data_IF_977179497659
#
_entry.id   IF_977179497659
#
_cell.length_a   1.000
_cell.length_b   1.000
_cell.length_c   1.000
_cell.angle_alpha   90.00
_cell.angle_beta   90.00
_cell.angle_gamma   90.00
#
_symmetry.space_group_name_H-M   'P 1'
#
loop_
_entity.id
_entity.type
_entity.pdbx_description
1 polymer ?
#
# COMPACT_ATOMS: atom_id res chain seq x y z
N UNK A 1 -24.51 9.35 2.74
CA UNK A 1 -23.91 8.17 2.10
C UNK A 1 -24.58 6.88 2.09
N UNK A 2 -24.96 6.46 0.55
CA UNK A 2 -25.57 4.86 0.72
C UNK A 2 -24.71 4.39 1.29
N UNK A 3 -25.07 2.73 2.38
CA UNK A 3 -24.42 2.56 3.29
C UNK A 3 -23.93 1.01 2.62
N UNK A 4 -22.79 0.91 2.51
CA UNK A 4 -22.02 -0.08 1.92
C UNK A 4 -22.65 -1.42 2.06
N UNK A 5 -22.69 -2.17 1.50
CA UNK A 5 -22.58 -3.20 1.91
C UNK A 5 -21.95 -3.87 2.82
N UNK A 6 -22.05 -5.05 4.13
CA UNK A 6 -21.20 -5.37 4.62
C UNK A 6 -20.12 -6.44 4.59
N UNK A 7 -20.55 -7.41 2.89
CA UNK A 7 -19.65 -7.71 2.66
C UNK A 7 -18.06 -7.10 1.60
N UNK A 8 -18.71 -6.02 0.69
CA UNK A 8 -17.76 -4.87 0.72
C UNK A 8 -16.71 -4.24 1.65
N UNK A 9 -17.14 -4.20 3.04
CA UNK A 9 -16.43 -3.96 4.06
C UNK A 9 -15.41 -5.00 4.51
N UNK A 10 -16.10 -6.01 4.58
CA UNK A 10 -15.10 -7.05 4.91
C UNK A 10 -13.50 -7.43 4.25
N UNK A 11 -14.58 -7.66 2.66
CA UNK A 11 -13.08 -7.78 1.80
C UNK A 11 -12.67 -6.63 1.97
N UNK A 12 -13.17 -5.21 2.16
CA UNK A 12 -11.34 -4.75 2.09
C UNK A 12 -10.44 -4.47 3.28
N UNK A 13 -11.46 -4.94 4.60
CA UNK A 13 -10.48 -5.34 5.54
C UNK A 13 -9.80 -6.78 5.44
N UNK A 14 -10.13 -7.88 4.96
CA UNK A 14 -9.47 -8.71 4.76
C UNK A 14 -8.36 -8.68 3.43
N UNK A 15 -8.36 -7.74 2.66
CA UNK A 15 -6.95 -7.30 1.64
C UNK A 15 -5.92 -6.32 2.41
N UNK A 16 -6.32 -5.90 3.60
CA UNK A 16 -5.63 -5.07 3.80
C UNK A 16 -4.95 -5.75 5.37
N UNK A 17 -5.16 -6.44 5.38
CA UNK A 17 -4.90 -7.59 6.85
C UNK A 17 -3.81 -8.59 6.08
N UNK A 18 -4.42 -9.22 4.77
CA UNK A 18 -3.47 -9.44 4.20
C UNK A 18 -2.30 -8.62 3.44
N UNK A 19 -2.44 -7.80 3.14
CA UNK A 19 -1.16 -6.96 2.80
C UNK A 19 -0.52 -6.83 3.90
N UNK A 20 -0.43 -6.28 5.04
CA UNK A 20 0.08 -6.54 5.83
C UNK A 20 0.51 -7.49 6.71
N UNK A 21 0.19 -8.29 6.53
CA UNK A 21 0.71 -9.87 6.99
C UNK A 21 1.96 -10.45 6.13
N UNK A 22 1.77 -9.96 4.59
CA UNK A 22 2.61 -10.11 3.46
C UNK A 22 4.08 -8.86 3.66
N UNK A 23 4.05 -7.86 4.19
CA UNK A 23 4.66 -7.36 4.50
C UNK A 23 5.73 -7.73 5.99
N UNK A 24 4.80 -8.14 6.95
CA UNK A 24 5.59 -8.77 7.95
C UNK A 24 6.60 -9.91 8.03
N UNK A 25 5.75 -11.06 6.91
CA UNK A 25 6.16 -12.14 6.90
C UNK A 25 7.77 -11.99 6.16
N UNK A 26 7.37 -10.86 4.56
CA UNK A 26 8.93 -10.54 3.93
C UNK A 26 9.88 -9.56 4.71
N UNK A 27 9.67 -8.93 6.00
CA UNK A 27 10.38 -8.63 7.04
C UNK A 27 10.77 -9.34 7.88
N UNK A 28 10.42 -10.60 8.22
CA UNK A 28 10.78 -11.29 9.23
C UNK A 28 11.76 -12.15 8.51
N UNK A 29 11.53 -12.58 7.26
CA UNK A 29 12.70 -13.54 6.07
C UNK A 29 13.46 -12.71 5.53
N UNK A 30 14.56 -12.83 6.01
CA UNK A 30 15.54 -12.41 5.24
C UNK A 30 16.85 -13.45 4.90
N UNK A 31 16.84 -14.54 4.95
CA UNK A 31 17.86 -15.41 4.09
C UNK A 31 17.87 -17.10 4.18
N UNK A 32 16.69 -18.11 4.46
CA UNK A 32 16.88 -19.28 3.94
C UNK A 32 15.41 -20.05 4.10
N UNK A 33 14.17 -19.36 3.56
CA UNK A 33 13.12 -20.52 4.00
C UNK A 33 12.27 -20.03 2.44
N UNK A 34 12.87 -19.23 1.67
CA UNK A 34 11.49 -18.62 0.49
C UNK A 34 12.51 -19.66 -1.02
N UNK A 35 13.28 -19.96 -0.82
CA UNK A 35 13.67 -20.18 -2.34
C UNK A 35 13.36 -20.84 -3.01
N UNK A 36 12.38 -21.99 -2.88
CA UNK A 36 11.80 -23.19 -3.75
C UNK A 36 10.82 -22.71 -3.97
N UNK A 37 9.46 -21.41 -3.66
CA UNK A 37 8.46 -21.09 -4.25
C UNK A 37 8.25 -19.79 -5.92
N UNK A 38 9.10 -19.30 -5.57
CA UNK A 38 9.48 -17.80 -6.12
C UNK A 38 10.97 -17.62 -7.26
N UNK A 39 11.53 -18.83 -7.02
CA UNK A 39 12.83 -18.76 -7.64
C UNK A 39 13.38 -18.04 -8.69
N UNK A 40 12.58 -17.02 -9.74
CA UNK A 40 12.57 -16.26 -10.57
C UNK A 40 12.34 -14.96 -10.55
N UNK A 41 11.95 -14.91 -8.82
CA UNK A 41 11.82 -13.04 -8.67
C UNK A 41 12.63 -12.78 -7.79
N UNK A 42 13.39 -14.04 -6.84
CA UNK A 42 14.09 -13.95 -5.70
C UNK A 42 15.60 -13.92 -6.03
N UNK A 43 16.04 -14.53 -7.86
CA UNK A 43 16.74 -14.39 -8.60
C UNK A 43 16.99 -12.95 -9.10
N UNK A 44 15.94 -12.50 -9.18
CA UNK A 44 16.15 -11.25 -10.17
C UNK A 44 16.37 -10.20 -9.07
N UNK A 45 15.59 -10.35 -8.10
CA UNK A 45 16.14 -9.30 -6.52
C UNK A 45 17.34 -9.26 -6.00
N UNK A 46 18.08 -10.40 -6.17
CA UNK A 46 19.50 -10.93 -5.86
C UNK A 46 20.67 -9.78 -6.95
N UNK A 47 20.26 -10.30 -8.53
CA UNK A 47 20.88 -9.88 -9.35
C UNK A 47 20.68 -8.15 -9.42
N UNK A 48 19.86 -7.93 -9.18
CA UNK A 48 19.39 -6.25 -8.92
C UNK A 48 20.15 -5.61 -7.95
N UNK A 49 20.14 -6.52 -6.30
CA UNK A 49 21.24 -5.74 -5.30
C UNK A 49 22.75 -6.19 -5.90
N UNK A 50 23.18 -7.24 -6.51
CA UNK A 50 24.52 -7.61 -6.97
C UNK A 50 24.89 -6.18 -7.82
N UNK A 51 23.81 -6.11 -8.72
CA UNK A 51 23.83 -4.91 -9.38
C UNK A 51 24.42 -3.67 -8.79
N UNK A 52 23.77 -3.23 -8.06
CA UNK A 52 23.48 -2.12 -7.42
C UNK A 52 24.66 -2.07 -6.15
N UNK A 53 25.02 -2.98 -6.11
CA UNK A 53 25.87 -2.94 -4.79
C UNK A 53 27.33 -3.12 -5.72
N UNK A 54 27.60 -3.08 -6.88
CA UNK A 54 28.81 -2.87 -7.97
C UNK A 54 28.68 -1.11 -8.16
N UNK A 55 27.48 -0.60 -8.26
CA UNK A 55 26.69 0.97 -8.50
C UNK A 55 27.45 1.58 -7.82
N UNK A 56 26.25 1.52 -6.89
CA UNK A 56 26.15 2.79 -5.69
C UNK A 56 26.63 2.22 -4.32
N UNK A 57 27.65 0.28 -3.97
CA UNK A 57 28.50 0.07 -3.16
C UNK A 57 27.31 -0.80 -2.27
N UNK A 58 28.16 -1.46 -1.42
CA UNK A 58 26.86 -2.60 -0.78
C UNK A 58 26.29 -1.66 0.39
N UNK A 59 26.55 -0.35 0.92
CA UNK A 59 26.27 0.11 1.95
C UNK A 59 24.76 0.88 1.99
N UNK A 60 24.36 1.33 0.37
CA UNK A 60 22.93 1.67 0.36
C UNK A 60 22.34 0.33 -0.23
N UNK A 61 20.81 0.31 0.32
CA UNK A 61 19.65 -0.95 0.25
C UNK A 61 18.41 -0.23 -0.53
N UNK A 62 18.88 0.42 -2.22
CA UNK A 62 18.24 1.08 -2.40
C UNK A 62 17.18 0.10 -3.10
N UNK A 63 17.47 -1.37 -3.47
CA UNK A 63 16.53 -2.32 -3.90
C UNK A 63 15.49 -2.73 -3.31
N UNK A 64 15.87 -2.80 -1.69
CA UNK A 64 14.95 -3.29 -0.94
C UNK A 64 13.85 -1.84 -0.81
N UNK A 65 14.26 -0.40 -0.31
CA UNK A 65 14.18 0.55 0.15
C UNK A 65 13.12 0.92 -1.64
N UNK A 66 12.55 0.16 -2.64
CA UNK A 66 11.77 0.46 -3.43
C UNK A 66 10.49 -0.38 -3.90
N UNK A 67 10.95 -1.97 -2.88
CA UNK A 67 9.95 -3.05 -2.90
C UNK A 67 9.66 -2.13 -1.45
N UNK A 68 9.49 -1.74 -0.61
CA UNK A 68 9.23 -1.75 0.75
C UNK A 68 8.01 -0.14 0.07
N UNK A 69 8.81 0.51 -0.22
CA UNK A 69 8.10 1.93 -1.27
C UNK A 69 6.31 1.28 -1.81
N UNK A 70 6.75 0.21 -2.74
CA UNK A 70 5.85 -0.20 -3.54
C UNK A 70 4.65 -0.76 -2.62
N UNK A 71 4.96 -1.48 -1.94
CA UNK A 71 4.10 -2.49 -0.75
C UNK A 71 3.53 -1.38 0.13
N UNK A 72 4.24 -0.41 0.72
CA UNK A 72 3.52 0.49 1.25
C UNK A 72 2.58 1.50 0.19
N UNK A 73 2.87 1.63 -0.87
CA UNK A 73 1.83 2.62 -1.85
C UNK A 73 1.10 1.13 -1.88
N UNK A 74 0.74 0.24 -2.05
CA UNK A 74 -0.41 -0.79 -1.93
C UNK A 74 -1.25 -0.40 -1.00
N UNK A 75 -1.02 -0.76 0.45
CA UNK A 75 -0.94 -0.79 1.75
C UNK A 75 -1.81 0.44 2.33
N UNK A 76 -1.10 1.75 1.53
CA UNK A 76 -2.21 3.22 1.50
C UNK A 76 -3.51 3.69 0.72
N UNK A 77 -3.45 2.84 -0.67
CA UNK A 77 -4.62 2.53 -1.30
C UNK A 77 -5.46 2.11 -0.83
N UNK A 78 -5.10 0.39 -0.13
CA UNK A 78 -6.25 -0.21 0.83
C UNK A 78 -6.60 0.48 1.80
N UNK A 79 -6.09 0.60 2.70
CA UNK A 79 -6.62 1.68 4.08
C UNK A 79 -6.91 2.45 3.57
N UNK A 80 -7.22 3.69 2.75
CA UNK A 80 -7.73 4.29 2.15
C UNK A 80 -9.31 4.05 1.62
N UNK A 81 -9.25 3.24 0.92
CA UNK A 81 -10.46 2.48 0.31
C UNK A 81 -11.38 1.81 0.93
N UNK A 82 -10.35 0.88 2.46
CA UNK A 82 -11.42 0.16 3.89
C UNK A 82 -11.82 2.07 4.82
N UNK A 83 -11.26 2.59 5.16
CA UNK A 83 -11.41 3.66 6.30
C UNK A 83 -12.77 4.55 5.47
N UNK A 84 -12.55 4.78 4.16
CA UNK A 84 -13.75 5.53 3.49
C UNK A 84 -15.02 5.09 3.72
N UNK A 85 -15.42 4.21 4.36
CA UNK A 85 -16.57 3.09 4.61
C UNK A 85 -17.23 3.74 6.00
N UNK A 86 -16.12 4.16 6.68
CA UNK A 86 -16.79 4.85 7.67
C UNK A 86 -16.23 6.19 8.13
N UNK A 87 -15.08 6.87 7.59
CA UNK A 87 -15.48 8.35 7.28
C UNK A 87 -15.39 9.06 6.38
N UNK A 88 -15.69 10.20 5.96
CA UNK A 88 -15.40 10.98 4.48
C UNK A 88 -14.19 11.06 4.19
N UNK A 89 -13.68 10.72 2.64
CA UNK A 89 -12.80 9.99 1.70
C UNK A 89 -11.35 11.10 2.28
N UNK A 90 -11.57 12.24 2.27
CA UNK A 90 -10.56 13.09 2.70
C UNK A 90 -9.93 12.78 4.16
N UNK A 91 -10.74 12.48 5.32
CA UNK A 91 -10.26 11.71 6.47
C UNK A 91 -9.73 10.41 6.38
N UNK A 92 -10.27 9.38 5.29
CA UNK A 92 -9.98 8.45 5.20
C UNK A 92 -8.52 8.13 5.00
N UNK A 93 -8.09 9.52 3.58
CA UNK A 93 -6.89 9.02 3.12
C UNK A 93 -5.84 9.83 4.69
N UNK A 94 -5.97 10.64 5.04
CA UNK A 94 -5.34 10.97 6.20
C UNK A 94 -4.48 9.93 7.37
N UNK A 95 -6.04 9.31 7.63
CA UNK A 95 -5.70 8.35 8.56
C UNK A 95 -4.98 7.27 8.25
N UNK A 96 -5.49 6.56 6.83
CA UNK A 96 -4.41 5.78 6.43
C UNK A 96 -2.80 5.83 6.03
N UNK A 97 -2.32 7.12 5.89
CA UNK A 97 -1.24 6.95 5.75
C UNK A 97 -0.50 7.08 7.19
N UNK A 98 -1.30 8.05 8.44
CA UNK A 98 -0.81 7.55 9.85
C UNK A 98 -1.17 6.21 10.18
N UNK A 99 -2.06 5.68 9.76
CA UNK A 99 -2.18 4.14 10.06
C UNK A 99 -0.92 3.39 9.42
N UNK A 100 -0.88 3.52 8.26
CA UNK A 100 0.54 2.83 7.72
C UNK A 100 2.19 3.01 7.95
N UNK A 101 2.02 4.45 8.20
CA UNK A 101 3.46 5.38 8.81
C UNK A 101 3.85 4.43 10.21
N UNK A 102 3.02 4.36 11.43
CA UNK A 102 2.51 3.35 12.17
C UNK A 102 2.89 2.33 11.87
N UNK A 103 2.33 1.19 11.18
CA UNK A 103 3.02 -0.03 10.65
C UNK A 103 4.43 0.04 10.48
N UNK A 104 5.02 1.06 9.70
CA UNK A 104 6.43 1.08 9.30
C UNK A 104 7.06 1.12 10.43
N UNK A 105 6.63 1.81 11.12
CA UNK A 105 7.53 2.22 12.39
C UNK A 105 7.74 0.60 13.64
N UNK A 106 6.55 0.36 13.29
CA UNK A 106 6.33 -0.95 14.08
C UNK A 106 7.18 -1.98 13.55
N UNK A 107 7.11 -1.90 11.80
CA UNK A 107 7.94 -2.67 10.82
C UNK A 107 9.87 -2.81 11.12
N UNK A 108 10.02 -1.58 10.93
CA UNK A 108 11.09 -1.05 11.74
C UNK A 108 11.92 -1.89 13.10
N UNK A 109 11.06 -1.18 14.02
CA UNK A 109 11.22 -2.13 15.20
C UNK A 109 11.26 -3.37 15.54
N UNK A 110 10.47 -4.06 15.04
CA UNK A 110 10.51 -4.78 14.77
C UNK A 110 11.56 -5.78 13.91
N UNK A 111 12.06 -5.19 13.01
CA UNK A 111 13.24 -5.71 12.43
C UNK A 111 14.72 -5.72 13.11
N UNK A 112 15.05 -5.00 14.30
CA UNK A 112 15.36 -4.78 15.46
C UNK A 112 15.61 -5.90 16.29
N UNK A 113 14.99 -6.75 15.87
CA UNK A 113 14.62 -8.26 16.64
C UNK A 113 14.88 -9.21 15.64
N UNK A 114 15.54 -9.21 14.42
CA UNK A 114 15.80 -9.70 13.21
C UNK A 114 17.66 -9.66 12.73
N UNK A 115 18.07 -10.82 13.36
CA UNK A 115 19.36 -11.16 13.36
C UNK A 115 20.13 -10.45 11.98
N UNK A 116 20.77 -9.55 11.45
CA UNK A 116 21.49 -9.25 10.14
C UNK A 116 20.17 -7.76 9.82
N UNK A 117 19.60 -7.52 10.86
CA UNK A 117 18.79 -6.36 10.11
C UNK A 117 19.06 -5.10 11.06
N UNK A 118 19.03 -4.46 10.51
CA UNK A 118 19.03 -3.07 11.17
C UNK A 118 17.67 -2.00 10.72
N UNK A 119 17.36 -1.07 12.08
CA UNK A 119 16.41 -0.12 11.73
C UNK A 119 17.01 1.11 11.21
N UNK A 120 16.53 1.87 9.95
CA UNK A 120 16.58 2.25 8.88
C UNK A 120 15.88 3.46 9.15
N UNK A 121 15.53 4.75 10.28
CA UNK A 121 15.07 5.69 9.79
C UNK A 121 14.44 6.08 8.09
N UNK A 122 15.17 6.11 7.59
CA UNK A 122 15.19 6.38 6.12
C UNK A 122 14.15 5.18 5.31
N UNK A 123 14.14 4.16 5.83
CA UNK A 123 13.14 3.04 5.17
C UNK A 123 12.06 3.20 5.71
N UNK A 124 11.58 3.73 6.93
CA UNK A 124 10.45 3.82 7.22
C UNK A 124 9.64 5.27 7.02
N UNK A 125 10.69 6.24 6.56
CA UNK A 125 10.35 7.69 5.43
C UNK A 125 10.02 7.54 4.09
N UNK A 126 10.56 6.23 3.37
CA UNK A 126 10.18 5.67 2.44
C UNK A 126 8.94 5.09 2.23
N UNK A 127 8.37 4.18 3.35
CA UNK A 127 7.34 3.45 3.54
C UNK A 127 6.49 4.33 3.66
N UNK A 128 6.50 5.52 4.53
CA UNK A 128 5.45 6.35 4.77
C UNK A 128 5.10 7.64 3.63
N UNK A 129 5.99 7.94 2.90
CA UNK A 129 6.07 8.56 0.99
C UNK A 129 5.09 7.55 0.25
N UNK A 130 5.35 6.03 0.04
CA UNK A 130 4.84 5.04 -0.66
C UNK A 130 3.07 5.43 -0.58
N UNK A 131 3.06 5.13 1.30
CA UNK A 131 1.60 4.60 1.78
C UNK A 131 0.69 6.70 1.96
N UNK A 132 1.34 7.76 1.37
CA UNK A 132 1.13 8.86 0.71
C UNK A 132 0.72 9.08 -0.52
N UNK A 133 1.58 8.20 -1.47
CA UNK A 133 1.27 7.82 -3.23
C UNK A 133 0.19 7.12 -3.44
N UNK A 134 0.34 5.68 -2.59
CA UNK A 134 -1.06 4.87 -2.76
C UNK A 134 -2.37 5.49 -2.31
N UNK A 135 -2.47 6.15 -1.02
CA UNK A 135 -3.62 7.12 -0.48
C UNK A 135 -3.83 8.11 -1.53
N UNK A 136 -3.36 9.15 -1.78
CA UNK A 136 -3.63 10.36 -3.31
C UNK A 136 -3.75 9.24 -3.91
N UNK A 137 -3.24 8.17 -4.54
CA UNK A 137 -3.87 7.86 -6.20
C UNK A 137 -5.72 7.27 -5.74
N UNK A 138 -5.50 6.44 -4.58
CA UNK A 138 -6.94 6.24 -4.54
C UNK A 138 -7.99 7.76 -4.09
N UNK A 139 -7.39 8.51 -3.66
CA UNK A 139 -8.26 9.68 -3.10
C UNK A 139 -8.72 10.31 -4.86
N UNK A 140 -7.52 10.44 -5.35
CA UNK A 140 -8.12 11.12 -6.97
C UNK A 140 -8.91 10.04 -7.77
N UNK A 141 -8.33 8.37 -7.24
CA UNK A 141 -9.31 7.53 -8.60
C UNK A 141 -11.01 7.99 -8.20
N UNK A 142 -10.98 7.61 -6.40
CA UNK A 142 -12.28 7.44 -5.69
C UNK A 142 -13.34 9.25 -6.17
N UNK A 143 -12.51 10.00 -6.18
CA UNK A 143 -13.11 11.37 -6.47
C UNK A 143 -13.30 11.43 -7.95
N UNK A 144 -13.07 11.20 -8.76
CA UNK A 144 -13.44 11.30 -10.16
C UNK A 144 -15.02 10.42 -10.64
N UNK A 145 -14.55 9.38 -9.68
CA UNK A 145 -16.12 8.29 -9.79
C UNK A 145 -17.19 8.99 -9.71
N UNK A 146 -17.31 9.79 -8.36
CA UNK A 146 -18.19 9.83 -7.35
C UNK A 146 -18.27 11.77 -8.47
N UNK A 147 -17.91 12.03 -9.25
CA UNK A 147 -18.08 13.32 -10.00
C UNK A 147 -19.07 12.59 -11.52
N UNK A 148 -18.63 11.65 -12.19
CA UNK A 148 -19.09 11.19 -13.36
C UNK A 148 -20.30 10.50 -12.66
N UNK A 149 -20.82 10.05 -11.26
CA UNK A 149 -22.01 9.49 -10.97
C UNK A 149 -23.02 10.41 -10.87
N UNK A 150 -22.52 11.80 -10.61
CA UNK A 150 -23.06 12.84 -10.53
C UNK A 150 -23.66 14.32 -12.01
N UNK A 151 -22.68 13.52 -12.66
CA UNK A 151 -22.81 14.74 -14.21
C UNK A 151 -23.85 14.05 -15.24
N UNK A 152 -25.05 12.37 -14.86
CA UNK A 152 -25.99 11.70 -15.27
C UNK A 152 -27.13 12.38 -14.54
N UNK A 153 -27.60 13.29 -14.21
CA UNK A 153 -29.05 13.99 -14.32
C UNK A 153 -29.34 14.08 -15.17
N UNK A 154 -30.75 13.49 -16.16
CA UNK A 154 -32.25 13.66 -16.95
C UNK A 154 -31.50 13.10 -18.67
N UNK A 155 -31.75 12.83 -19.09
CA UNK A 155 -32.99 12.53 -20.51
C UNK A 155 -33.61 12.63 -19.90
N UNK A 156 -34.34 13.53 -20.01
CA UNK A 156 -35.34 14.28 -19.85
C UNK A 156 -36.55 13.56 -20.87
N UNK A 157 -37.85 12.53 -20.20
CA UNK A 157 -38.22 12.67 -21.09
C UNK A 157 -39.47 13.72 -21.81
N UNK A 158 -39.22 14.42 -22.49
CA UNK A 158 -40.22 15.16 -23.95
C UNK A 158 -40.05 14.33 -25.07
N UNK A 159 -41.15 13.78 -25.19
CA UNK A 159 -42.68 14.24 -25.78
C UNK A 159 -43.67 12.97 -26.01
N UNK A 160 -44.56 13.37 -24.92
CA UNK A 160 -46.02 12.84 -25.19
C UNK A 160 -46.68 13.59 -24.83
N UNK A 161 -47.78 14.36 -26.11
CA UNK A 161 -48.92 15.37 -26.06
C UNK A 161 -48.34 16.59 -27.30
N UNK A 162 -49.26 16.61 -27.83
CA UNK A 162 -51.12 16.60 -28.11
C UNK A 162 -50.61 16.61 -29.49
#
# INVERSE_FOLDING_TARGET
MARKSTTFVVVSWALVALCAGFIFFMSSNTDTGLNDGLGLFSRIFQDLKALQAQLLGPEVDVVSSIAHFCEYTVLGALLANALRCHMPLRRACLVAVACASLYGASDEFHQLFVPGRMCDPMDWLVDTAGAALGSGLAYLQLRRKGREGKEQPGEGSLTEGE
#
